data_IF_766548166914
#
_entry.id   IF_766548166914
#
_cell.length_a   1.000
_cell.length_b   1.000
_cell.length_c   1.000
_cell.angle_alpha   90.00
_cell.angle_beta   90.00
_cell.angle_gamma   90.00
#
_symmetry.space_group_name_H-M   'P 1'
#
loop_
_entity.id
_entity.type
_entity.pdbx_description
1 polymer ?
#
# COMPACT_ATOMS: atom_id res chain seq x y z
N UNK A 1 38.85 -24.18 27.53
CA UNK A 1 37.10 -23.89 27.12
C UNK A 1 37.35 -25.12 26.28
N UNK A 2 36.86 -26.07 26.68
CA UNK A 2 36.75 -27.46 25.65
C UNK A 2 35.86 -27.36 24.30
N UNK A 3 36.30 -27.88 23.37
CA UNK A 3 35.94 -27.70 21.86
C UNK A 3 34.54 -27.54 21.71
N UNK A 4 34.08 -28.66 22.31
CA UNK A 4 32.44 -29.27 22.16
C UNK A 4 31.64 -28.01 23.11
N UNK A 5 32.01 -27.19 24.03
CA UNK A 5 31.62 -25.95 24.67
C UNK A 5 31.80 -24.86 24.17
N UNK A 6 32.88 -25.00 22.51
CA UNK A 6 33.20 -23.50 22.25
C UNK A 6 32.00 -23.71 21.00
N UNK A 7 31.20 -24.94 20.40
CA UNK A 7 30.13 -25.33 19.61
C UNK A 7 29.15 -24.81 20.24
N UNK A 8 29.22 -25.34 21.59
CA UNK A 8 27.58 -25.10 22.01
C UNK A 8 27.41 -23.64 21.50
N UNK A 9 28.43 -22.85 22.46
CA UNK A 9 28.12 -21.60 22.95
C UNK A 9 27.84 -20.57 21.52
N UNK A 10 28.87 -21.58 20.17
CA UNK A 10 28.10 -20.63 18.66
C UNK A 10 26.82 -20.81 18.70
N UNK A 11 25.92 -22.21 18.55
CA UNK A 11 24.99 -22.31 18.08
C UNK A 11 23.69 -21.67 18.78
N UNK A 12 24.10 -21.67 20.78
CA UNK A 12 23.26 -20.77 21.08
C UNK A 12 23.09 -19.01 20.92
N UNK A 13 24.61 -18.54 20.51
CA UNK A 13 24.72 -17.33 20.07
C UNK A 13 23.55 -17.28 18.52
N UNK A 14 23.92 -17.92 17.77
CA UNK A 14 23.29 -18.17 16.64
C UNK A 14 21.71 -18.21 16.49
N UNK A 15 21.20 -18.98 17.53
CA UNK A 15 19.76 -19.32 17.63
C UNK A 15 19.29 -17.84 18.38
N UNK A 16 20.09 -17.56 19.76
CA UNK A 16 19.53 -16.05 20.11
C UNK A 16 19.86 -15.14 19.26
N UNK A 17 20.42 -15.05 18.15
CA UNK A 17 20.81 -13.50 17.02
C UNK A 17 19.02 -14.08 16.27
N UNK A 18 19.37 -15.17 16.50
CA UNK A 18 17.80 -15.35 14.82
C UNK A 18 16.68 -15.19 15.48
N UNK A 19 16.39 -15.37 17.22
CA UNK A 19 15.28 -14.88 17.98
C UNK A 19 15.05 -13.25 18.29
N UNK A 20 16.13 -12.82 18.00
CA UNK A 20 16.18 -11.09 18.49
C UNK A 20 16.16 -10.58 17.36
N UNK A 21 16.47 -11.10 15.77
CA UNK A 21 16.23 -10.73 14.80
C UNK A 21 15.61 -11.82 13.32
N UNK A 22 14.50 -11.78 13.64
CA UNK A 22 14.13 -13.39 12.47
C UNK A 22 13.90 -11.86 10.49
N UNK A 23 14.35 -10.70 11.03
CA UNK A 23 13.96 -9.78 9.63
C UNK A 23 15.51 -9.64 8.98
N UNK A 24 16.70 -10.50 9.23
CA UNK A 24 17.64 -10.41 8.62
C UNK A 24 17.96 -10.91 6.80
N UNK A 25 17.10 -11.97 7.05
CA UNK A 25 17.02 -12.70 5.81
C UNK A 25 15.93 -13.00 4.99
N UNK A 26 15.41 -11.47 5.05
CA UNK A 26 14.44 -11.67 3.82
C UNK A 26 14.92 -10.86 2.72
N UNK A 27 15.24 -11.11 2.04
CA UNK A 27 16.12 -10.98 0.49
C UNK A 27 14.72 -9.92 0.25
N UNK A 28 15.10 -8.62 -0.27
CA UNK A 28 13.95 -7.73 -0.80
C UNK A 28 12.90 -8.38 -1.40
N UNK A 29 12.08 -9.48 -1.36
CA UNK A 29 10.80 -9.86 -1.81
C UNK A 29 9.61 -8.94 -1.51
N UNK A 30 9.66 -8.46 -0.35
CA UNK A 30 8.91 -7.31 0.56
C UNK A 30 9.09 -6.04 -1.15
N UNK A 31 10.01 -5.55 -2.05
CA UNK A 31 10.38 -4.42 -2.42
C UNK A 31 10.08 -4.97 -3.72
N UNK A 32 9.98 -6.09 -4.09
CA UNK A 32 9.35 -6.61 -5.86
C UNK A 32 7.58 -5.80 -5.87
N UNK A 33 7.61 -5.36 -7.03
CA UNK A 33 6.22 -4.91 -7.46
C UNK A 33 5.28 -6.26 -8.00
N UNK A 34 4.23 -5.83 -7.62
CA UNK A 34 3.18 -6.96 -7.37
C UNK A 34 2.41 -7.53 -8.69
N UNK A 35 2.34 -6.43 -9.29
CA UNK A 35 2.40 -6.84 -11.21
C UNK A 35 3.97 -5.83 -11.82
N UNK A 36 3.73 -6.41 -12.95
CA UNK A 36 4.84 -5.94 -14.33
C UNK A 36 4.24 -4.25 -14.77
N UNK A 37 4.63 -3.51 -14.92
CA UNK A 37 3.89 -1.93 -15.40
C UNK A 37 3.03 -2.13 -16.27
N UNK A 38 2.92 -2.82 -17.36
CA UNK A 38 1.89 -2.28 -18.32
C UNK A 38 1.05 -4.24 -18.41
N UNK A 39 1.14 -4.31 -16.92
CA UNK A 39 -0.02 -5.14 -16.35
C UNK A 39 -1.16 -4.81 -16.04
N UNK A 40 -0.59 -3.32 -15.47
CA UNK A 40 -1.86 -2.56 -14.74
C UNK A 40 -3.04 -1.87 -15.33
N UNK A 41 -2.70 -1.60 -16.77
CA UNK A 41 -3.48 -1.19 -18.14
C UNK A 41 -4.56 -2.88 -18.17
N UNK A 42 -4.38 -3.39 -17.91
CA UNK A 42 -5.35 -4.72 -17.98
C UNK A 42 -6.23 -5.00 -17.04
N UNK A 43 -5.85 -4.27 -16.15
CA UNK A 43 -6.81 -4.74 -14.37
C UNK A 43 -8.20 -4.29 -15.22
N UNK A 44 -8.41 -3.61 -15.86
CA UNK A 44 -9.83 -2.26 -16.04
C UNK A 44 -10.75 -3.24 -16.90
N UNK A 45 -10.26 -4.65 -17.75
CA UNK A 45 -11.10 -5.08 -18.51
C UNK A 45 -12.37 -5.95 -17.98
N UNK A 46 -13.36 -5.25 -17.86
CA UNK A 46 -14.55 -6.01 -17.45
C UNK A 46 -15.50 -7.02 -17.77
N UNK A 47 -15.50 -8.20 -17.44
CA UNK A 47 -16.30 -9.06 -17.47
C UNK A 47 -17.82 -8.58 -16.72
N UNK A 48 -18.68 -9.39 -17.27
CA UNK A 48 -20.40 -9.10 -17.05
C UNK A 48 -20.36 -9.51 -15.35
N UNK A 49 -19.43 -11.22 -15.31
CA UNK A 49 -19.17 -12.17 -13.56
C UNK A 49 -18.31 -10.72 -12.44
N UNK A 50 -17.35 -10.05 -13.34
CA UNK A 50 -16.74 -8.79 -12.18
C UNK A 50 -17.73 -7.83 -11.86
N UNK A 51 -18.55 -7.24 -12.78
CA UNK A 51 -19.42 -6.14 -12.86
C UNK A 51 -20.17 -6.66 -11.73
N UNK A 52 -21.11 -7.85 -11.73
CA UNK A 52 -22.21 -8.59 -10.92
C UNK A 52 -21.26 -8.56 -9.32
N UNK A 53 -20.05 -8.94 -9.44
CA UNK A 53 -19.88 -9.12 -8.27
C UNK A 53 -19.18 -8.21 -7.67
N UNK A 54 -18.72 -7.01 -8.45
CA UNK A 54 -18.38 -5.57 -7.67
C UNK A 54 -19.72 -5.03 -7.01
N UNK A 55 -20.77 -5.08 -7.81
CA UNK A 55 -22.39 -4.71 -6.80
C UNK A 55 -22.59 -5.62 -5.87
N UNK A 56 -22.69 -6.83 -5.64
CA UNK A 56 -22.99 -7.58 -4.88
C UNK A 56 -22.44 -7.26 -3.68
N UNK A 57 -20.88 -7.26 -3.59
CA UNK A 57 -20.08 -7.08 -2.88
C UNK A 57 -20.28 -5.27 -2.16
N UNK A 58 -20.35 -4.64 -3.23
CA UNK A 58 -20.93 -2.90 -2.56
C UNK A 58 -22.13 -3.00 -1.63
N UNK A 59 -23.31 -3.64 -2.23
CA UNK A 59 -24.83 -3.80 -1.98
C UNK A 59 -24.68 -4.30 -0.06
N UNK A 60 -23.56 -5.20 -0.29
CA UNK A 60 -24.07 -6.22 0.95
C UNK A 60 -22.92 -5.64 2.00
N UNK A 61 -22.22 -4.29 1.78
CA UNK A 61 -21.79 -4.05 3.19
C UNK A 61 -22.75 -2.98 4.05
N UNK A 62 -22.30 -3.35 5.16
CA UNK A 62 -22.88 -2.53 6.43
C UNK A 62 -23.09 -1.09 6.45
N UNK A 63 -24.10 -0.32 6.53
CA UNK A 63 -24.47 0.45 6.16
C UNK A 63 -23.60 1.72 6.76
N UNK A 64 -23.31 1.27 7.82
CA UNK A 64 -22.32 2.24 8.74
C UNK A 64 -21.06 2.46 8.00
N UNK A 65 -20.34 1.26 7.32
CA UNK A 65 -19.52 1.54 7.21
C UNK A 65 -19.23 1.97 5.75
N UNK A 66 -20.31 1.41 4.54
CA UNK A 66 -20.38 2.33 3.70
C UNK A 66 -20.25 4.02 3.78
N UNK A 67 -20.83 4.56 4.66
CA UNK A 67 -21.39 5.93 5.26
C UNK A 67 -20.11 6.27 5.84
N UNK A 68 -18.92 5.10 6.58
CA UNK A 68 -17.66 5.59 6.93
C UNK A 68 -16.34 6.02 5.84
N UNK A 69 -16.31 4.98 4.66
CA UNK A 69 -15.56 4.99 3.74
C UNK A 69 -16.23 6.03 2.81
N UNK A 70 -17.49 6.81 2.76
CA UNK A 70 -17.38 7.75 2.20
C UNK A 70 -17.25 9.27 2.75
N UNK A 71 -17.76 9.23 3.79
CA UNK A 71 -16.64 10.21 4.94
C UNK A 71 -15.05 10.14 4.70
N UNK A 72 -14.65 8.96 4.43
CA UNK A 72 -13.05 8.93 4.27
C UNK A 72 -12.69 9.69 2.76
N UNK A 73 -13.58 9.05 1.78
CA UNK A 73 -13.14 9.51 0.34
C UNK A 73 -13.60 10.98 0.45
N UNK A 74 -14.08 11.92 0.68
CA UNK A 74 -15.08 13.17 0.40
C UNK A 74 -13.64 13.84 1.24
N UNK A 75 -12.96 13.01 2.60
CA UNK A 75 -11.54 13.77 3.09
C UNK A 75 -10.40 13.95 2.03
N UNK A 76 -10.42 13.28 1.45
CA UNK A 76 -8.98 12.70 0.34
C UNK A 76 -9.58 14.03 -0.70
N UNK A 77 -10.37 14.52 -1.07
CA UNK A 77 -10.48 15.52 -1.43
C UNK A 77 -11.60 16.50 -2.62
N UNK A 78 -12.06 17.36 -3.43
CA UNK A 78 -13.30 17.89 -3.84
C UNK A 78 -13.48 17.01 -4.43
N UNK A 79 -12.47 15.97 -5.25
CA UNK A 79 -12.76 15.36 -6.49
C UNK A 79 -13.00 13.71 -5.77
N UNK A 80 -13.26 13.24 -4.67
CA UNK A 80 -12.74 12.09 -3.76
C UNK A 80 -11.81 11.38 -4.33
N UNK A 81 -12.20 9.87 -4.83
CA UNK A 81 -11.26 8.84 -5.21
C UNK A 81 -11.12 8.99 -6.33
N UNK A 82 -11.09 10.58 -7.09
CA UNK A 82 -11.17 10.24 -9.04
C UNK A 82 -9.56 10.38 -9.73
N UNK A 83 -9.09 12.18 -8.75
CA UNK A 83 -7.80 12.29 -10.01
C UNK A 83 -6.54 11.70 -9.47
N UNK A 84 -6.21 11.18 -8.31
CA UNK A 84 -5.05 10.48 -8.16
C UNK A 84 -5.04 9.52 -7.58
N UNK A 85 -6.44 8.64 -7.88
CA UNK A 85 -6.66 7.04 -7.47
C UNK A 85 -6.10 6.40 -8.18
N UNK A 86 -6.49 6.42 -9.34
CA UNK A 86 -5.30 5.24 -10.70
C UNK A 86 -3.73 5.22 -10.04
N UNK A 87 -3.10 6.37 -10.22
CA UNK A 87 -2.08 6.48 -9.77
C UNK A 87 -1.07 6.30 -8.29
N UNK A 88 -1.88 5.88 -7.59
CA UNK A 88 -1.60 5.52 -5.85
C UNK A 88 -2.06 4.23 -6.07
N UNK A 89 -3.28 3.72 -6.95
CA UNK A 89 -3.48 2.19 -7.08
C UNK A 89 -1.98 1.71 -7.86
N UNK A 90 -1.77 2.60 -8.79
CA UNK A 90 -0.24 2.09 -9.91
C UNK A 90 0.58 2.03 -8.80
N UNK A 91 1.16 3.20 -7.99
CA UNK A 91 2.11 3.10 -7.15
C UNK A 91 2.07 1.72 -6.40
N UNK A 92 0.99 1.42 -5.66
CA UNK A 92 0.97 0.07 -4.42
C UNK A 92 1.37 -1.26 -5.78
N UNK A 93 1.24 -1.49 -6.66
CA UNK A 93 0.98 -2.36 -7.50
C UNK A 93 2.24 -2.79 -8.34
N UNK A 94 3.16 -1.38 -8.43
CA UNK A 94 4.20 -1.23 -9.29
C UNK A 94 5.16 -0.34 -8.74
N UNK A 95 4.98 -0.07 -7.61
CA UNK A 95 6.04 0.88 -6.86
C UNK A 95 6.61 1.97 -7.46
N UNK A 96 6.14 2.24 -8.13
CA UNK A 96 6.35 3.38 -9.16
C UNK A 96 5.76 4.59 -8.42
N UNK A 97 6.12 5.52 -7.79
CA UNK A 97 5.83 7.29 -6.83
C UNK A 97 5.16 7.96 -7.43
N UNK A 98 3.79 8.26 -6.92
CA UNK A 98 2.69 9.42 -7.44
C UNK A 98 3.53 10.75 -7.18
N UNK A 99 2.85 11.66 -7.82
CA UNK A 99 3.63 13.05 -7.64
C UNK A 99 3.06 13.92 -6.52
N UNK A 100 3.80 14.60 -5.68
CA UNK A 100 3.89 15.30 -5.11
C UNK A 100 2.28 15.80 -4.53
N UNK A 101 1.70 16.16 -5.33
CA UNK A 101 0.39 16.74 -5.22
C UNK A 101 -0.56 15.44 -5.00
N UNK A 102 -0.47 14.15 -5.49
CA UNK A 102 -1.02 12.85 -4.76
C UNK A 102 -0.51 12.74 -3.89
N UNK A 103 0.15 12.92 -3.69
CA UNK A 103 0.87 12.71 -2.03
C UNK A 103 0.07 13.55 -0.85
N UNK A 104 -0.38 14.77 -1.16
CA UNK A 104 -1.15 15.55 -0.54
C UNK A 104 -2.34 15.04 0.01
N UNK A 105 -2.98 14.59 -1.65
CA UNK A 105 -4.29 13.75 -0.95
C UNK A 105 -4.41 12.73 -0.69
N UNK A 106 -3.44 11.50 -0.30
CA UNK A 106 -2.91 10.65 0.72
C UNK A 106 -2.86 10.83 1.87
N UNK A 107 -2.23 11.96 2.17
CA UNK A 107 -2.21 12.20 3.52
C UNK A 107 -3.10 12.99 3.87
N UNK A 108 -3.69 14.41 3.21
CA UNK A 108 -4.92 14.94 3.51
C UNK A 108 -6.41 13.66 4.53
N UNK A 109 -6.55 13.12 3.99
CA UNK A 109 -7.53 12.13 4.61
C UNK A 109 -6.87 11.43 6.11
N UNK A 110 -5.63 11.55 6.41
CA UNK A 110 -5.20 10.77 7.34
C UNK A 110 -5.03 9.03 6.99
N UNK A 111 -4.08 8.57 8.33
CA UNK A 111 -3.88 6.97 8.12
C UNK A 111 -4.65 6.47 7.72
N UNK A 112 -5.96 6.42 8.62
CA UNK A 112 -7.01 5.76 8.76
C UNK A 112 -7.79 5.60 8.05
N UNK A 113 -7.88 6.73 6.81
CA UNK A 113 -8.97 6.61 6.22
C UNK A 113 -8.28 6.07 4.95
N UNK A 114 -6.92 6.48 4.66
CA UNK A 114 -6.74 6.20 3.54
C UNK A 114 -6.47 4.86 3.65
N UNK A 115 -5.49 3.82 4.41
CA UNK A 115 -5.78 2.40 4.87
C UNK A 115 -6.76 1.81 4.54
N UNK A 116 -8.23 2.15 5.32
CA UNK A 116 -9.42 1.67 5.11
C UNK A 116 -10.23 1.51 3.65
N UNK A 117 -10.07 2.96 2.86
CA UNK A 117 -10.51 3.19 1.70
C UNK A 117 -9.56 2.27 0.31
N UNK A 118 -7.91 2.10 0.86
CA UNK A 118 -7.66 0.68 -0.11
C UNK A 118 -7.61 -0.33 0.35
N UNK A 119 -8.00 -0.84 1.55
CA UNK A 119 -8.50 -1.96 1.97
C UNK A 119 -9.64 -2.53 1.90
N UNK A 120 -10.67 -1.63 1.12
CA UNK A 120 -12.07 -1.81 0.58
C UNK A 120 -11.88 -1.77 -1.13
N UNK A 121 -10.83 -0.95 -1.53
CA UNK A 121 -10.81 -0.87 -2.89
C UNK A 121 -9.93 -2.24 -3.42
N UNK A 122 -9.30 -3.21 -2.83
CA UNK A 122 -8.53 -4.58 -2.95
C UNK A 122 -9.46 -5.32 -2.54
N UNK A 123 -10.99 -5.61 -2.13
CA UNK A 123 -11.96 -6.20 -1.80
C UNK A 123 -12.36 -6.38 -3.66
N UNK A 124 -12.37 -5.09 -4.58
CA UNK A 124 -13.21 -5.24 -5.81
C UNK A 124 -12.01 -6.77 -6.57
N UNK A 125 -13.00 -7.04 -6.91
CA UNK A 125 -13.18 -8.34 -8.50
C UNK A 125 -11.55 -8.33 -9.06
N UNK A 126 -11.17 -6.80 -9.47
CA UNK A 126 -9.65 -6.60 -10.24
C UNK A 126 -8.70 -6.72 -9.19
N UNK A 127 -9.10 -6.39 -7.86
CA UNK A 127 -7.58 -6.26 -6.97
C UNK A 127 -7.85 -7.15 -5.69
N UNK A 128 -8.90 -7.69 -5.40
CA UNK A 128 -8.71 -9.09 -4.44
C UNK A 128 -7.74 -10.12 -4.51
N UNK A 129 -6.93 -10.50 -5.37
CA UNK A 129 -6.10 -11.30 -5.95
C UNK A 129 -4.95 -11.02 -5.13
N UNK A 130 -4.56 -9.39 -4.94
CA UNK A 130 -3.58 -9.18 -3.96
C UNK A 130 -3.95 -7.99 -3.05
N UNK A 131 -5.20 -8.90 -1.58
CA UNK A 131 -5.56 -8.80 -0.82
C UNK A 131 -4.41 -8.56 -0.07
N UNK A 132 -3.72 -9.95 0.19
CA UNK A 132 -2.74 -10.16 1.51
C UNK A 132 -1.96 -9.44 1.45
N UNK A 133 -1.14 -8.66 0.18
CA UNK A 133 -0.12 -7.84 0.29
C UNK A 133 -0.36 -6.28 0.20
N UNK A 134 -1.65 -6.10 -0.17
CA UNK A 134 -2.32 -4.72 0.54
C UNK A 134 -2.00 -3.66 1.15
N UNK A 135 -2.05 -4.77 2.43
CA UNK A 135 -1.84 -3.73 3.83
C UNK A 135 -0.29 -3.19 4.18
N UNK A 136 0.63 -4.68 3.87
CA UNK A 136 2.13 -3.45 3.50
C UNK A 136 2.68 -2.64 2.68
N UNK A 137 2.44 -2.85 1.51
CA UNK A 137 1.90 -1.64 0.16
C UNK A 137 1.82 -0.35 0.26
N UNK A 138 0.72 -0.29 0.87
CA UNK A 138 -0.46 0.46 0.96
C UNK A 138 0.61 1.50 2.06
N UNK A 139 0.90 1.08 3.19
CA UNK A 139 1.46 1.44 4.34
C UNK A 139 3.11 2.32 3.96
N UNK A 140 3.31 2.01 2.95
CA UNK A 140 4.59 2.07 2.85
C UNK A 140 4.69 3.36 1.37
N UNK A 141 3.54 3.44 0.90
CA UNK A 141 3.44 4.67 0.06
C UNK A 141 2.39 5.64 0.83
N UNK A 142 1.75 5.29 2.14
CA UNK A 142 1.30 6.11 3.26
C UNK A 142 2.49 6.74 3.46
N UNK A 143 3.77 6.23 3.96
CA UNK A 143 4.94 6.23 4.59
C UNK A 143 5.90 7.26 3.78
N UNK A 144 5.85 7.29 2.81
CA UNK A 144 6.82 7.92 1.92
C UNK A 144 5.64 8.96 1.13
N UNK A 145 4.74 9.42 1.41
CA UNK A 145 3.38 10.58 1.04
C UNK A 145 3.66 11.51 1.99
N UNK A 146 3.71 11.10 3.38
CA UNK A 146 4.05 11.78 4.33
C UNK A 146 5.39 12.29 4.67
N UNK A 147 6.36 11.77 4.42
CA UNK A 147 7.29 12.35 4.09
C UNK A 147 7.92 13.63 3.42
N UNK A 148 7.31 13.30 2.08
CA UNK A 148 7.29 13.99 0.91
C UNK A 148 6.70 15.32 1.11
N UNK A 149 5.73 15.41 1.63
CA UNK A 149 4.37 16.66 2.18
C UNK A 149 5.41 17.17 3.12
N UNK A 150 5.64 16.58 4.18
CA UNK A 150 6.96 17.02 5.17
C UNK A 150 8.02 17.85 4.96
N UNK A 151 8.43 17.51 3.87
CA UNK A 151 10.11 17.94 2.92
C UNK A 151 9.61 19.09 2.65
N UNK A 152 10.12 20.70 3.46
CA UNK A 152 10.18 21.63 2.19
C UNK A 152 10.74 21.16 0.74
N UNK A 153 9.47 22.01 0.22
CA UNK A 153 9.63 22.42 -1.29
C UNK A 153 11.05 23.20 -1.56
N UNK A 154 11.88 22.12 -2.07
CA UNK A 154 13.43 22.70 -2.33
C UNK A 154 13.24 23.36 -3.62
N UNK A 155 12.63 24.86 -3.39
CA UNK A 155 12.56 25.88 -4.96
C UNK A 155 13.92 26.36 -5.20
N UNK A 156 14.09 25.46 -6.20
CA UNK A 156 14.89 26.03 -7.25
C UNK A 156 14.58 25.28 -8.31
N UNK A 157 14.09 26.06 -9.25
CA UNK A 157 13.89 25.69 -10.82
C UNK A 157 14.19 27.46 -11.06
N UNK A 158 15.05 27.54 -11.41
CA UNK A 158 15.38 28.30 -12.67
C UNK A 158 14.66 29.91 -12.82
N UNK A 159 14.65 30.72 -12.90
CA UNK A 159 14.20 32.37 -13.59
C UNK A 159 15.37 32.16 -14.49
N UNK A 160 14.84 32.31 -15.89
CA UNK A 160 15.92 32.46 -16.39
C UNK A 160 16.49 34.32 -16.70
#
# INVERSE_FOLDING_TARGET
MDTKTIFMAFFIINTLVSCVYPCLGQEDVDDKPLINPGEFDTLDVLSPASQEYNIYMLENLPPKYKTYLGTCADKMGPSGISECNEDVLREILTNKPVSRDCCLMVVRAGKECYMKIRKFMFQLYQLKRFASQVSFKTNEVWNRCSAEVESPSSSHDHMI
#
